data_IF_792200879292
#
_entry.id   IF_792200879292
#
_cell.length_a   1.000
_cell.length_b   1.000
_cell.length_c   1.000
_cell.angle_alpha   90.00
_cell.angle_beta   90.00
_cell.angle_gamma   90.00
#
_symmetry.space_group_name_H-M   'P 1'
#
loop_
_entity.id
_entity.type
_entity.pdbx_description
1 polymer ?
#
# COMPACT_ATOMS: atom_id res chain seq x y z
N UNK A 1 -11.81 10.29 28.97
CA UNK A 1 -10.85 10.60 28.03
C UNK A 1 -10.39 10.16 26.74
N UNK A 2 -10.44 10.80 25.51
CA UNK A 2 -10.44 10.95 24.47
C UNK A 2 -9.85 9.46 23.83
N UNK A 3 -9.95 7.92 23.85
CA UNK A 3 -9.38 7.01 23.70
C UNK A 3 -8.30 7.56 22.23
N UNK A 4 -7.07 7.27 22.78
CA UNK A 4 -5.96 7.79 21.79
C UNK A 4 -6.03 6.72 20.31
N UNK A 5 -6.83 5.82 20.01
CA UNK A 5 -7.35 6.08 18.38
C UNK A 5 -8.41 6.73 18.28
N UNK A 6 -8.57 7.29 18.88
CA UNK A 6 -9.40 8.38 18.34
C UNK A 6 -8.74 9.75 17.60
N UNK A 7 -7.84 10.02 18.53
CA UNK A 7 -6.92 11.11 17.81
C UNK A 7 -6.00 10.39 16.70
N UNK A 8 -5.37 9.03 16.35
CA UNK A 8 -5.06 8.53 15.57
C UNK A 8 -5.85 8.27 14.52
N UNK A 9 -6.94 8.21 14.33
CA UNK A 9 -8.00 8.06 13.15
C UNK A 9 -8.37 9.57 12.64
N UNK A 10 -7.89 10.60 13.36
CA UNK A 10 -8.27 12.07 12.79
C UNK A 10 -6.78 12.20 12.68
N UNK A 11 -6.16 12.06 12.13
CA UNK A 11 -4.66 12.08 11.99
C UNK A 11 -4.24 11.27 11.01
N UNK A 12 -4.81 9.70 10.62
CA UNK A 12 -4.53 8.65 9.53
C UNK A 12 -5.64 9.65 8.67
N UNK A 13 -7.13 9.96 8.68
CA UNK A 13 -8.12 10.85 8.04
C UNK A 13 -7.33 12.06 7.05
N UNK A 14 -6.90 12.70 8.06
CA UNK A 14 -5.98 13.71 7.21
C UNK A 14 -4.80 13.82 6.33
N UNK A 15 -3.78 12.67 6.90
CA UNK A 15 -2.62 12.04 5.73
C UNK A 15 -2.53 11.18 4.81
N UNK A 16 -4.80 10.53 4.66
CA UNK A 16 -4.72 9.98 3.68
C UNK A 16 -5.30 10.85 2.57
N UNK A 17 -5.81 12.15 3.01
CA UNK A 17 -6.51 13.47 2.04
C UNK A 17 -5.27 13.90 1.29
N UNK A 18 -4.27 14.27 2.41
CA UNK A 18 -2.93 14.84 1.82
C UNK A 18 -2.04 13.84 0.77
N UNK A 19 -2.33 12.83 0.84
CA UNK A 19 -1.55 11.68 0.00
C UNK A 19 -2.61 11.87 -1.36
N UNK A 20 -3.70 11.63 -0.91
CA UNK A 20 -4.44 11.77 -2.56
C UNK A 20 -4.67 13.41 -3.12
N UNK A 21 -4.41 14.02 -2.46
CA UNK A 21 -3.97 14.80 -3.12
C UNK A 21 -2.36 15.45 -3.74
N UNK A 22 -1.78 15.31 -3.07
CA UNK A 22 -0.10 15.17 -3.34
C UNK A 22 0.04 14.14 -4.06
N UNK A 23 -0.37 13.03 -4.62
CA UNK A 23 -0.33 11.56 -4.73
C UNK A 23 0.76 11.82 -6.00
N UNK A 24 1.83 10.76 -5.87
CA UNK A 24 2.78 10.93 -6.63
C UNK A 24 2.12 9.54 -7.95
N UNK A 25 3.11 9.98 -8.46
CA UNK A 25 2.37 9.26 -9.89
C UNK A 25 2.38 7.84 -10.24
N UNK A 26 3.08 6.99 -9.26
CA UNK A 26 3.38 6.05 -9.51
C UNK A 26 2.85 4.95 -8.08
N UNK A 27 2.18 5.63 -7.20
CA UNK A 27 1.34 4.62 -5.90
C UNK A 27 0.09 5.59 -5.49
N UNK A 28 -0.58 4.99 -5.54
CA UNK A 28 -2.24 4.89 -4.78
C UNK A 28 -2.32 4.57 -3.49
N UNK A 29 -2.97 5.38 -2.24
CA UNK A 29 -3.29 5.13 -1.38
C UNK A 29 -4.88 5.10 -1.44
N UNK A 30 -5.73 4.26 -0.42
CA UNK A 30 -6.97 4.32 -0.19
C UNK A 30 -7.31 3.36 1.72
N UNK A 31 -8.50 3.44 1.55
CA UNK A 31 -8.94 2.60 2.90
C UNK A 31 -9.18 1.19 2.50
N UNK A 32 -9.24 -0.22 2.95
CA UNK A 32 -9.73 -1.55 2.65
C UNK A 32 -11.11 -1.35 3.19
N UNK A 33 -11.65 -0.55 3.85
CA UNK A 33 -13.19 -0.17 4.37
C UNK A 33 -12.71 1.21 5.28
N UNK A 34 -14.46 1.79 4.85
CA UNK A 34 -14.29 3.12 4.90
C UNK A 34 -14.57 3.38 6.99
N UNK A 35 -14.90 2.06 7.27
CA UNK A 35 -15.35 2.15 8.65
C UNK A 35 -14.12 1.94 10.07
N UNK A 36 -12.73 1.39 8.85
CA UNK A 36 -11.50 1.15 9.60
C UNK A 36 -10.67 2.01 8.98
N UNK A 37 -10.24 2.96 9.50
CA UNK A 37 -9.11 4.40 9.07
C UNK A 37 -7.71 3.44 8.99
N UNK A 38 -7.55 2.51 9.79
CA UNK A 38 -6.36 1.96 10.62
C UNK A 38 -5.50 0.76 9.46
N UNK A 39 -6.92 0.43 8.39
CA UNK A 39 -6.08 -0.31 7.00
C UNK A 39 -6.30 0.07 5.98
N UNK A 40 -4.98 0.00 5.29
CA UNK A 40 -4.99 1.02 3.86
C UNK A 40 -4.61 -0.16 2.86
N UNK A 41 -4.88 -0.16 1.65
CA UNK A 41 -4.95 -0.44 0.62
C UNK A 41 -4.00 0.36 -0.38
N UNK A 42 -2.56 0.03 -0.52
CA UNK A 42 -1.66 0.45 -1.16
C UNK A 42 -1.50 -0.37 -2.78
N UNK A 43 -1.57 0.02 -4.10
CA UNK A 43 -1.09 0.00 -5.09
C UNK A 43 0.14 0.96 -5.53
N UNK A 44 0.95 -0.13 -5.96
CA UNK A 44 1.97 0.56 -6.40
C UNK A 44 2.53 0.16 -7.84
N UNK A 45 2.76 0.99 -8.87
CA UNK A 45 2.99 0.58 -10.45
C UNK A 45 5.15 0.66 -10.58
N UNK A 46 5.44 -0.12 -10.95
CA UNK A 46 6.34 -0.72 -11.23
C UNK A 46 7.11 0.67 -12.18
N UNK A 47 8.23 1.33 -11.74
CA UNK A 47 8.60 2.69 -12.25
C UNK A 47 8.97 1.96 -13.71
N UNK A 48 9.25 2.96 -14.70
CA UNK A 48 9.44 2.56 -15.99
C UNK A 48 11.56 2.47 -16.34
N UNK A 49 11.57 1.21 -17.27
CA UNK A 49 13.50 0.72 -16.99
C UNK A 49 13.50 0.46 -15.80
N UNK A 50 12.59 -0.86 -14.48
CA UNK A 50 12.71 -1.10 -13.96
C UNK A 50 12.17 -2.74 -14.56
N UNK A 51 12.62 -3.54 -14.00
CA UNK A 51 12.03 -5.39 -13.54
C UNK A 51 10.71 -5.11 -13.45
N UNK A 52 10.14 -4.27 -12.56
CA UNK A 52 8.95 -4.40 -12.54
C UNK A 52 8.35 -2.84 -13.48
N UNK A 53 8.47 -3.17 -14.30
CA UNK A 53 7.78 -1.88 -15.28
C UNK A 53 6.34 -2.95 -15.57
N UNK A 54 5.66 -1.51 -16.02
CA UNK A 54 4.04 -2.04 -16.50
C UNK A 54 3.47 -3.13 -15.34
N UNK A 55 4.20 -3.54 -13.95
CA UNK A 55 3.77 -4.54 -12.79
C UNK A 55 2.98 -3.43 -11.72
N UNK A 56 1.66 -4.12 -11.17
CA UNK A 56 0.51 -3.36 -10.43
C UNK A 56 0.80 -4.13 -8.82
N UNK A 57 1.62 -3.81 -8.12
CA UNK A 57 1.90 -4.40 -6.91
C UNK A 57 0.99 -3.79 -5.55
N UNK A 58 -0.14 -4.98 -5.28
CA UNK A 58 -1.11 -4.24 -4.20
C UNK A 58 -0.11 -4.82 -2.92
N UNK A 59 -0.46 -4.03 -1.68
CA UNK A 59 -0.11 -4.09 -0.56
C UNK A 59 -1.11 -3.50 0.49
N UNK A 60 -1.06 -4.02 1.71
CA UNK A 60 -2.08 -3.24 2.46
C UNK A 60 -1.02 -2.90 3.93
N UNK A 61 -1.36 -2.16 4.16
CA UNK A 61 -0.74 -1.11 5.40
C UNK A 61 -1.73 -1.10 6.98
N UNK A 62 -1.43 -1.55 7.30
CA UNK A 62 -1.81 -1.89 9.17
C UNK A 62 -1.09 -0.56 9.60
N UNK A 63 -1.86 0.19 10.66
CA UNK A 63 -1.81 0.91 11.62
C UNK A 63 -2.02 0.35 12.74
N UNK A 64 -1.09 0.77 13.70
CA UNK A 64 -1.19 0.80 15.37
C UNK A 64 -2.31 2.07 15.94
N UNK A 65 -2.89 1.32 16.71
CA UNK A 65 -3.81 2.23 17.75
C UNK A 65 -2.83 3.65 18.49
N UNK A 66 -2.16 2.46 18.62
CA UNK A 66 -0.92 3.76 19.16
C UNK A 66 -0.24 4.78 18.63
N UNK A 67 -0.40 4.74 16.89
CA UNK A 67 -0.12 5.76 15.92
C UNK A 67 0.00 7.24 16.37
N UNK A 68 0.97 8.32 15.79
CA UNK A 68 2.18 7.54 15.67
C UNK A 68 3.45 7.35 16.38
N UNK A 69 3.21 6.63 17.45
CA UNK A 69 4.44 6.51 18.96
C UNK A 69 4.48 5.17 18.03
N UNK A 70 4.13 4.40 17.58
CA UNK A 70 4.78 3.18 16.94
C UNK A 70 4.97 3.16 15.53
N UNK A 71 5.09 2.11 14.61
CA UNK A 71 5.00 2.48 13.07
C UNK A 71 4.05 1.60 12.37
N UNK A 72 3.55 1.86 10.94
CA UNK A 72 2.56 0.92 10.50
C UNK A 72 3.04 0.07 9.98
N UNK A 73 2.77 -1.71 9.85
CA UNK A 73 3.07 -2.64 9.01
C UNK A 73 2.26 -3.18 8.13
N UNK A 74 3.77 -3.10 6.73
CA UNK A 74 3.24 -3.26 5.53
C UNK A 74 3.29 -4.74 4.99
N UNK A 75 2.18 -5.23 4.64
CA UNK A 75 2.32 -6.27 3.77
C UNK A 75 2.21 -6.49 2.26
N UNK A 76 2.81 -6.67 1.37
CA UNK A 76 2.86 -7.53 0.11
C UNK A 76 1.32 -8.61 -0.37
N UNK A 77 0.38 -7.79 -0.71
CA UNK A 77 -0.64 -9.02 -1.29
C UNK A 77 -0.33 -9.68 -2.35
N UNK A 78 0.38 -8.89 -3.56
CA UNK A 78 0.55 -9.12 -4.80
C UNK A 78 2.05 -10.23 -4.61
N UNK A 79 2.48 -11.44 -5.39
CA UNK A 79 3.61 -11.87 -5.48
C UNK A 79 4.54 -11.49 -6.40
N UNK A 80 5.44 -10.58 -5.75
CA UNK A 80 6.64 -10.11 -5.90
C UNK A 80 7.78 -10.49 -5.47
N UNK A 81 8.69 -11.05 -6.63
CA UNK A 81 10.02 -11.15 -5.93
C UNK A 81 10.80 -9.89 -6.00
N UNK A 82 10.80 -9.96 -4.25
CA UNK A 82 11.55 -8.74 -3.91
C UNK A 82 13.12 -8.99 -3.04
N UNK A 83 14.21 -8.31 -2.97
CA UNK A 83 15.33 -8.92 -1.83
C UNK A 83 14.95 -9.22 -0.25
N UNK A 84 14.20 -7.87 -0.29
CA UNK A 84 13.76 -7.33 0.97
C UNK A 84 12.16 -8.10 1.55
N UNK A 85 11.59 -8.84 0.43
CA UNK A 85 10.19 -9.12 1.01
C UNK A 85 9.68 -10.76 0.45
N UNK A 86 10.25 -12.21 1.25
CA UNK A 86 10.10 -13.24 0.97
C UNK A 86 8.45 -13.46 0.25
N UNK A 87 7.96 -13.53 -0.32
CA UNK A 87 6.83 -13.99 -0.86
C UNK A 87 7.14 -14.44 -2.47
N UNK A 88 7.59 -16.26 -2.33
CA UNK A 88 8.45 -16.66 -3.18
C UNK A 88 7.04 -17.36 -3.56
N UNK A 89 5.99 -16.69 -4.22
CA UNK A 89 5.69 -18.10 -5.55
C UNK A 89 5.73 -17.16 -7.02
N UNK A 90 6.14 -18.34 -7.71
CA UNK A 90 6.26 -17.75 -9.64
C UNK A 90 5.07 -18.29 -10.34
N UNK A 91 4.55 -17.06 -10.21
CA UNK A 91 3.61 -16.92 -11.42
C UNK A 91 3.60 -15.49 -11.61
N UNK A 92 4.71 -15.64 -12.92
CA UNK A 92 4.58 -14.28 -13.71
C UNK A 92 4.03 -14.69 -14.77
N UNK A 93 2.71 -13.94 -14.41
CA UNK A 93 1.99 -13.78 -15.92
C UNK A 93 2.46 -12.52 -16.16
N UNK A 94 3.89 -12.76 -17.32
CA UNK A 94 4.41 -11.67 -18.41
C UNK A 94 2.96 -11.75 -19.13
N UNK A 95 1.90 -10.50 -19.07
CA UNK A 95 0.69 -9.99 -19.83
C UNK A 95 1.13 -9.47 -21.06
N UNK A 96 2.43 -9.59 -21.62
CA UNK A 96 2.57 -9.01 -22.48
C UNK A 96 3.68 -10.13 -23.52
N UNK A 97 2.88 -10.62 -24.34
CA UNK A 97 3.07 -11.63 -25.80
C UNK A 97 1.50 -12.90 -25.70
N UNK A 98 0.61 -12.48 -25.98
CA UNK A 98 -0.58 -12.78 -27.02
C UNK A 98 -1.27 -11.93 -27.57
N UNK A 99 -0.87 -11.41 -28.93
CA UNK A 99 -1.27 -10.39 -29.82
C UNK A 99 -0.35 -10.07 -30.79
N UNK A 100 0.38 -11.06 -31.23
CA UNK A 100 0.32 -11.56 -32.76
C UNK A 100 0.39 -12.64 -33.10
#
# INVERSE_FOLDING_TARGET
>A
MASDSARAALLLSKQLKDLQKNGASFFSAGLVDDENPFEWQIILTGPASTLYEGGMFKARLTFPKDYPYKPPVMKFVSEMWHPNSTNLRPRVACRQCKGL
#
